data_IF_428706602315
#
_entry.id   IF_428706602315
#
_cell.length_a   1.000
_cell.length_b   1.000
_cell.length_c   1.000
_cell.angle_alpha   90.00
_cell.angle_beta   90.00
_cell.angle_gamma   90.00
#
_symmetry.space_group_name_H-M   'P 1'
#
loop_
_entity.id
_entity.type
_entity.pdbx_description
1 polymer ?
#
# COMPACT_ATOMS: atom_id res chain seq x y z
N UNK A 1 -23.88 -15.62 -2.39
CA UNK A 1 -23.04 -15.91 -2.57
C UNK A 1 -22.66 -16.75 -1.69
N UNK A 2 -21.64 -18.03 -2.06
CA UNK A 2 -21.10 -18.86 -1.63
C UNK A 2 -19.77 -18.39 -0.90
N UNK A 3 -19.39 -18.72 0.10
CA UNK A 3 -18.00 -18.97 1.02
C UNK A 3 -16.80 -19.44 0.22
N UNK A 4 -17.18 -20.18 -0.65
CA UNK A 4 -16.07 -21.13 -1.51
C UNK A 4 -15.99 -20.44 -3.10
N UNK A 5 -17.33 -19.85 -3.38
CA UNK A 5 -16.21 -19.08 -4.30
C UNK A 5 -15.50 -17.94 -4.10
N UNK A 6 -15.71 -17.66 -2.56
CA UNK A 6 -14.94 -15.95 -2.44
C UNK A 6 -13.08 -16.20 -1.90
N UNK A 7 -13.50 -17.93 -1.49
CA UNK A 7 -12.18 -18.01 -1.19
C UNK A 7 -11.39 -18.67 -2.17
N UNK A 8 -12.06 -19.23 -3.41
CA UNK A 8 -11.31 -19.28 -5.12
C UNK A 8 -11.26 -18.30 -5.26
N UNK A 9 -11.66 -17.26 -5.34
CA UNK A 9 -11.51 -15.82 -5.75
C UNK A 9 -10.28 -15.04 -5.15
N UNK A 10 -9.70 -15.48 -3.99
CA UNK A 10 -8.53 -15.02 -2.78
C UNK A 10 -7.58 -15.54 -3.60
N UNK A 11 -7.31 -17.18 -3.74
CA UNK A 11 -6.24 -17.68 -4.13
C UNK A 11 -5.89 -17.56 -5.48
N UNK A 12 -7.09 -17.48 -6.24
CA UNK A 12 -7.21 -16.98 -7.54
C UNK A 12 -6.38 -15.57 -8.24
N UNK A 13 -6.63 -14.51 -7.01
CA UNK A 13 -5.71 -12.81 -7.17
C UNK A 13 -4.26 -13.55 -6.31
N UNK A 14 -3.99 -14.03 -5.85
CA UNK A 14 -3.07 -13.82 -4.95
C UNK A 14 -2.13 -14.52 -6.31
N UNK A 15 -2.71 -15.58 -6.59
CA UNK A 15 -1.73 -16.38 -7.62
C UNK A 15 -1.68 -15.19 -9.40
N UNK A 16 -2.07 -14.15 -9.31
CA UNK A 16 -2.05 -13.49 -10.40
C UNK A 16 -1.04 -12.36 -9.94
N UNK A 17 -1.25 -11.75 -8.41
CA UNK A 17 -0.64 -11.06 -7.72
C UNK A 17 1.19 -11.21 -8.07
N UNK A 18 1.30 -12.76 -7.69
CA UNK A 18 2.62 -13.40 -7.64
C UNK A 18 3.91 -13.25 -9.47
N UNK A 19 1.99 -13.05 -10.45
CA UNK A 19 2.78 -12.69 -11.89
C UNK A 19 3.11 -11.09 -12.33
N UNK A 20 2.54 -10.33 -12.05
CA UNK A 20 2.31 -8.96 -11.79
C UNK A 20 4.03 -8.55 -12.50
N UNK A 21 3.76 -7.58 -12.82
CA UNK A 21 5.24 -6.59 -13.46
C UNK A 21 6.04 -5.81 -12.36
N UNK A 22 6.71 -6.11 -11.22
CA UNK A 22 6.98 -6.09 -10.15
C UNK A 22 8.14 -4.14 -10.43
N UNK A 23 8.90 -4.88 -11.63
CA UNK A 23 10.01 -3.85 -11.41
C UNK A 23 9.35 -2.67 -11.97
N UNK A 24 8.43 -2.74 -13.24
CA UNK A 24 7.44 -1.37 -13.59
C UNK A 24 6.42 -0.93 -12.58
N UNK A 25 5.73 -1.48 -11.87
CA UNK A 25 5.21 -1.19 -10.84
C UNK A 25 5.99 0.06 -10.15
N UNK A 26 6.87 -0.98 -9.28
CA UNK A 26 7.82 -0.11 -8.52
C UNK A 26 8.48 1.10 -9.32
N UNK A 27 8.91 0.94 -10.56
CA UNK A 27 9.40 2.54 -10.93
C UNK A 27 8.26 3.25 -11.15
N UNK A 28 7.57 3.10 -11.37
CA UNK A 28 5.95 4.06 -11.43
C UNK A 28 5.99 4.18 -10.14
N UNK A 29 5.64 3.94 -9.13
CA UNK A 29 5.61 4.31 -8.03
C UNK A 29 6.89 5.24 -7.41
N UNK A 30 7.93 5.01 -8.00
CA UNK A 30 9.26 5.87 -8.00
C UNK A 30 8.90 7.36 -8.53
N UNK A 31 9.05 7.38 -9.47
CA UNK A 31 8.39 7.86 -10.65
C UNK A 31 7.90 9.61 -9.74
N UNK A 32 6.39 8.84 -9.36
CA UNK A 32 5.53 9.61 -8.69
C UNK A 32 5.84 10.36 -7.25
N UNK A 33 6.57 9.29 -6.54
CA UNK A 33 7.11 9.51 -5.24
C UNK A 33 7.94 10.97 -5.19
N UNK A 34 9.47 10.73 -6.16
CA UNK A 34 10.30 11.64 -6.71
C UNK A 34 9.78 13.05 -6.97
N UNK A 35 8.43 13.15 -7.96
CA UNK A 35 7.83 14.19 -8.55
C UNK A 35 7.34 14.79 -7.12
N UNK A 36 7.02 14.20 -5.93
CA UNK A 36 6.75 15.18 -4.91
C UNK A 36 8.17 15.26 -3.78
N UNK A 37 9.29 15.11 -4.27
CA UNK A 37 10.03 15.17 -3.35
C UNK A 37 10.30 14.23 -2.10
N UNK A 38 9.60 13.41 -2.08
CA UNK A 38 9.96 12.36 -1.23
C UNK A 38 11.27 11.33 -1.26
N UNK A 39 12.31 11.31 -0.11
CA UNK A 39 13.13 10.70 0.31
C UNK A 39 13.38 8.94 -0.33
N UNK A 40 14.39 8.91 -0.79
CA UNK A 40 14.91 7.59 -1.37
C UNK A 40 14.67 6.82 -0.13
N UNK A 41 15.51 7.03 0.68
CA UNK A 41 15.63 6.20 1.83
C UNK A 41 14.43 6.65 2.71
N UNK A 42 13.21 7.21 2.49
CA UNK A 42 11.86 6.93 3.21
C UNK A 42 11.18 5.76 3.14
N UNK A 43 11.26 5.09 2.23
CA UNK A 43 10.84 3.79 1.50
C UNK A 43 11.75 2.77 1.08
N UNK A 44 10.82 1.49 0.95
CA UNK A 44 11.24 0.41 -0.02
C UNK A 44 10.07 -0.28 -0.55
N UNK A 45 10.78 -0.64 -1.71
CA UNK A 45 9.94 -1.59 -2.68
C UNK A 45 10.43 -2.43 -2.86
N UNK A 46 9.48 -3.64 -2.90
CA UNK A 46 10.03 -5.22 -3.02
C UNK A 46 10.97 -5.65 -2.16
N UNK A 47 11.19 -4.76 -0.65
CA UNK A 47 12.13 -5.64 0.00
C UNK A 47 11.69 -5.54 1.35
N UNK A 48 11.52 -6.29 2.07
CA UNK A 48 10.52 -6.70 3.65
C UNK A 48 11.63 -6.03 4.13
N UNK A 49 10.85 -5.53 5.12
CA UNK A 49 11.69 -5.00 6.76
C UNK A 49 12.91 -4.55 6.78
N UNK A 50 12.82 -3.69 6.08
CA UNK A 50 13.84 -2.65 5.23
C UNK A 50 14.23 -1.54 6.67
N UNK A 51 15.03 -1.72 7.44
CA UNK A 51 15.24 -0.87 8.67
C UNK A 51 14.58 0.63 8.66
N UNK A 52 14.22 1.53 9.41
CA UNK A 52 13.75 2.61 9.37
C UNK A 52 12.80 3.63 7.93
N UNK A 53 12.13 2.30 7.17
CA UNK A 53 11.36 2.47 6.15
C UNK A 53 10.04 2.43 5.91
N UNK A 54 9.26 2.74 5.50
CA UNK A 54 8.33 2.35 4.53
C UNK A 54 8.19 1.02 3.70
N UNK A 55 7.63 0.21 3.63
CA UNK A 55 8.08 -1.32 2.89
C UNK A 55 6.98 -1.10 1.94
N UNK A 56 6.95 -1.71 0.73
CA UNK A 56 5.93 -1.65 0.08
C UNK A 56 6.47 -3.56 -0.68
N UNK A 57 5.55 -4.63 -0.51
CA UNK A 57 6.26 -5.66 -1.22
C UNK A 57 4.82 -6.58 -1.15
N UNK A 58 5.31 -8.08 -2.28
CA UNK A 58 4.11 -9.03 -2.18
C UNK A 58 4.78 -10.22 -1.43
N UNK A 59 4.14 -10.49 -0.05
CA UNK A 59 4.19 -11.47 0.82
C UNK A 59 2.47 -12.64 0.55
N UNK A 60 3.18 -13.90 0.33
CA UNK A 60 2.24 -15.12 -0.10
C UNK A 60 1.10 -14.09 -0.82
N UNK A 61 1.60 -13.88 -2.00
CA UNK A 61 0.93 -13.22 -2.90
C UNK A 61 -0.19 -12.09 -2.61
N UNK A 62 0.13 -11.51 -1.43
CA UNK A 62 -0.84 -10.61 -0.75
C UNK A 62 0.36 -9.30 -1.08
N UNK A 63 -0.62 -8.02 -1.40
CA UNK A 63 0.55 -7.17 -1.07
C UNK A 63 0.23 -6.16 0.47
N UNK A 64 1.66 -5.62 0.60
CA UNK A 64 1.63 -5.35 2.37
C UNK A 64 2.37 -4.10 2.27
N UNK A 65 1.99 -3.55 2.97
CA UNK A 65 3.09 -2.34 3.42
C UNK A 65 2.67 -1.93 5.30
N UNK A 66 3.74 -1.37 5.62
CA UNK A 66 4.12 -1.44 6.93
C UNK A 66 5.36 -0.42 6.92
N UNK A 67 5.39 0.27 8.51
CA UNK A 67 6.93 1.00 8.77
C UNK A 67 7.56 -0.21 9.76
N UNK A 68 8.79 -0.61 9.07
CA UNK A 68 10.14 -1.38 9.92
C UNK A 68 11.06 -0.47 10.60
N UNK A 69 11.08 -0.98 11.83
CA UNK A 69 12.08 -0.48 12.28
C UNK A 69 12.43 -1.67 13.30
N UNK A 70 13.72 -1.68 13.58
CA UNK A 70 14.55 -3.09 14.48
C UNK A 70 13.61 -4.29 13.96
N UNK A 71 12.94 -4.78 13.36
CA UNK A 71 12.67 -6.19 13.13
C UNK A 71 11.13 -6.01 13.61
N UNK A 72 10.74 -5.07 14.10
CA UNK A 72 8.92 -4.49 14.19
C UNK A 72 8.30 -3.98 12.86
N UNK A 73 7.12 -4.46 12.79
CA UNK A 73 6.58 -3.84 11.45
C UNK A 73 5.28 -3.28 12.24
N UNK A 74 5.35 -1.72 12.25
CA UNK A 74 3.69 -0.73 12.52
C UNK A 74 2.83 -0.57 11.07
N UNK A 75 1.64 -0.13 11.70
CA UNK A 75 0.95 -0.18 10.81
C UNK A 75 0.71 -1.01 9.62
N UNK A 76 0.73 -2.39 9.75
CA UNK A 76 0.82 -3.48 8.52
C UNK A 76 -0.75 -3.24 7.80
N UNK A 77 -0.79 -3.11 7.10
CA UNK A 77 -1.75 -3.21 6.28
C UNK A 77 -1.81 -4.18 5.10
N UNK A 78 -2.84 -4.93 4.49
CA UNK A 78 -2.96 -6.26 3.86
C UNK A 78 -3.47 -6.26 2.80
N UNK A 79 -3.61 -6.41 1.08
CA UNK A 79 -4.54 -5.89 0.08
C UNK A 79 -4.52 -7.03 -0.84
N UNK A 80 -5.21 -7.52 -1.23
CA UNK A 80 -5.64 -8.53 -2.36
C UNK A 80 -5.21 -7.90 -3.53
N UNK A 81 -5.40 -6.60 -4.13
CA UNK A 81 -5.25 -5.80 -5.38
C UNK A 81 -3.89 -5.02 -5.09
N UNK A 82 -3.35 -5.02 -6.24
CA UNK A 82 -2.01 -3.79 -6.39
C UNK A 82 -2.60 -2.27 -6.41
N UNK A 83 -3.84 -2.05 -7.42
CA UNK A 83 -4.29 -1.25 -7.38
C UNK A 83 -4.58 -0.10 -5.98
N UNK A 84 -5.25 -0.51 -5.23
CA UNK A 84 -5.37 -0.45 -3.55
C UNK A 84 -3.91 -0.44 -2.56
N UNK A 85 -3.19 -0.79 -2.99
CA UNK A 85 -2.00 -1.30 -2.01
C UNK A 85 -1.17 0.14 -2.55
N UNK A 86 -0.56 0.44 -4.04
CA UNK A 86 -0.34 1.37 -4.08
C UNK A 86 -0.84 3.18 -3.96
N UNK A 87 -2.07 2.56 -4.16
CA UNK A 87 -2.95 3.94 -3.96
C UNK A 87 -3.16 4.38 -2.76
N UNK A 88 -2.81 3.10 -1.31
CA UNK A 88 -2.46 3.99 -0.32
C UNK A 88 -1.36 3.79 0.27
N UNK A 89 -0.33 3.24 -0.40
CA UNK A 89 1.13 3.44 -0.47
C UNK A 89 1.24 5.03 -0.74
N UNK A 90 1.10 5.51 -1.81
CA UNK A 90 1.55 6.73 -2.71
C UNK A 90 0.90 7.81 -1.91
N UNK A 91 -0.26 7.34 -1.46
CA UNK A 91 -1.25 8.66 -0.56
C UNK A 91 -0.64 9.11 1.05
N UNK A 92 -0.34 7.52 1.50
CA UNK A 92 0.21 7.91 3.00
C UNK A 92 1.62 7.98 2.95
N UNK A 93 2.39 8.32 2.04
CA UNK A 93 3.86 8.91 2.12
C UNK A 93 3.35 10.46 1.50
N UNK A 94 2.39 10.95 1.09
CA UNK A 94 2.52 12.22 0.65
C UNK A 94 1.06 12.90 1.73
N UNK A 95 0.63 11.89 2.67
CA UNK A 95 -0.40 12.85 3.22
C UNK A 95 -0.56 14.32 3.85
N UNK A 96 0.96 14.11 4.02
CA UNK A 96 1.13 15.70 4.83
C UNK A 96 1.92 16.67 3.99
N UNK A 97 1.94 16.37 2.62
CA UNK A 97 2.04 17.42 1.43
C UNK A 97 0.52 17.79 0.62
N UNK A 98 -0.82 16.58 1.12
CA UNK A 98 -2.19 16.94 0.07
C UNK A 98 -2.77 17.90 0.90
N UNK A 99 -3.96 18.32 0.50
CA UNK A 99 -4.64 19.16 0.96
C UNK A 99 -5.11 17.87 2.66
N UNK A 100 -6.18 18.46 3.57
CA UNK A 100 -6.57 17.72 4.80
C UNK A 100 -7.40 17.62 3.82
N UNK A 101 -8.27 16.22 4.37
CA UNK A 101 -9.65 15.74 3.85
C UNK A 101 -10.68 16.79 4.87
N UNK A 102 -10.97 17.37 4.42
CA UNK A 102 -12.03 18.34 5.29
C UNK A 102 -13.13 17.33 5.83
N UNK A 103 -12.49 16.78 6.72
CA UNK A 103 -13.41 15.74 7.46
C UNK A 103 -15.00 16.23 7.85
N UNK A 104 -15.05 17.35 8.44
CA UNK A 104 -15.88 18.71 8.50
C UNK A 104 -17.10 18.29 7.84
N UNK A 105 -16.42 18.81 6.45
CA UNK A 105 -17.44 18.52 5.09
C UNK A 105 -18.42 17.13 4.67
N UNK A 106 -17.60 16.10 5.38
CA UNK A 106 -18.31 14.99 5.58
C UNK A 106 -18.88 13.99 6.06
N UNK A 107 -19.14 15.10 7.53
CA UNK A 107 -19.55 14.85 8.49
C UNK A 107 -21.03 14.49 8.09
N UNK A 108 -21.93 13.51 8.29
CA UNK A 108 -22.99 12.77 7.40
C UNK A 108 -23.70 12.93 8.89
N UNK A 109 -22.99 13.20 10.22
CA UNK A 109 -24.06 12.96 11.54
C UNK A 109 -24.32 14.83 11.65
N UNK A 110 -24.22 15.68 10.99
CA UNK A 110 -23.84 17.07 11.23
C UNK A 110 -25.37 17.33 11.58
N UNK A 111 -26.73 16.94 11.15
CA UNK A 111 -27.76 16.89 11.39
C UNK A 111 -28.85 16.50 12.56
N UNK A 112 -28.13 15.89 13.77
CA UNK A 112 -29.15 15.53 14.73
C UNK A 112 -29.38 16.26 16.27
#
# INVERSE_FOLDING_TARGET
MNISNMLDNYEIQKERNKKLPFENIYAEIRKILNAYDIPMNSFALGIPDCDERYCLHVEDGLWVTYFSERGIRSGLCIFCNVHDAVNFFIWFLLKDKLPEISWKSIDLFKNT
#
